data_IF_562893035198
#
_entry.id   IF_562893035198
#
_cell.length_a   1.000
_cell.length_b   1.000
_cell.length_c   1.000
_cell.angle_alpha   90.00
_cell.angle_beta   90.00
_cell.angle_gamma   90.00
#
_symmetry.space_group_name_H-M   'P 1'
#
loop_
_entity.id
_entity.type
_entity.pdbx_description
1 polymer ?
#
# COMPACT_ATOMS: atom_id res chain seq x y z
N UNK A 1 -5.84 -7.60 5.74
CA UNK A 1 -6.02 -6.13 6.92
C UNK A 1 -7.50 -6.02 6.93
N UNK A 2 -7.94 -5.62 8.42
CA UNK A 2 -9.28 -5.25 8.98
C UNK A 2 -9.55 -4.10 9.33
N UNK A 3 -10.26 -3.07 8.39
CA UNK A 3 -10.42 -1.71 8.93
C UNK A 3 -11.88 -1.03 9.48
N UNK A 4 -11.61 -0.39 10.47
CA UNK A 4 -13.21 0.42 10.61
C UNK A 4 -12.82 1.44 10.44
N UNK A 5 -13.76 1.84 9.81
CA UNK A 5 -14.40 3.35 9.57
C UNK A 5 -15.17 3.75 10.15
N UNK A 6 -15.15 4.98 10.68
CA UNK A 6 -15.63 6.07 12.14
C UNK A 6 -16.31 6.67 11.07
N UNK A 7 -17.87 7.30 10.65
CA UNK A 7 -17.74 8.04 9.87
C UNK A 7 -19.17 8.53 9.74
N UNK A 8 -20.13 9.67 10.14
CA UNK A 8 -21.53 9.98 10.25
C UNK A 8 -22.00 10.03 9.20
N UNK A 9 -21.48 10.79 7.62
CA UNK A 9 -21.86 10.82 6.60
C UNK A 9 -21.88 9.43 5.73
N UNK A 10 -23.20 9.20 5.79
CA UNK A 10 -23.45 7.96 4.97
C UNK A 10 -22.39 7.77 3.59
N UNK A 11 -22.57 9.07 2.64
CA UNK A 11 -21.65 8.80 1.19
C UNK A 11 -20.41 8.60 1.59
N UNK A 12 -19.74 9.53 2.21
CA UNK A 12 -18.52 9.47 2.64
C UNK A 12 -17.77 8.10 3.14
N UNK A 13 -18.87 7.77 4.20
CA UNK A 13 -18.55 6.24 4.57
C UNK A 13 -18.35 5.02 3.86
N UNK A 14 -19.85 5.34 2.81
CA UNK A 14 -19.39 4.15 1.51
C UNK A 14 -18.53 4.10 0.40
N UNK A 15 -17.97 5.58 -0.02
CA UNK A 15 -17.00 5.70 -0.59
C UNK A 15 -15.58 5.51 0.10
N UNK A 16 -15.08 5.45 0.97
CA UNK A 16 -14.32 5.17 1.78
C UNK A 16 -14.13 3.53 2.23
N UNK A 17 -15.54 2.93 2.32
CA UNK A 17 -15.15 1.44 2.60
C UNK A 17 -15.17 0.59 0.92
N UNK A 18 -15.44 1.24 0.01
CA UNK A 18 -15.36 0.84 -1.40
C UNK A 18 -14.08 0.96 -1.63
N UNK A 19 -13.43 2.25 -1.88
CA UNK A 19 -12.08 2.00 -1.60
C UNK A 19 -11.12 1.32 -0.84
N UNK A 20 -11.15 0.94 -0.14
CA UNK A 20 -10.74 0.28 0.77
C UNK A 20 -10.92 -1.57 0.31
N UNK A 21 -12.28 -1.41 0.46
CA UNK A 21 -12.09 -2.79 -0.50
C UNK A 21 -11.66 -3.20 -1.65
N UNK A 22 -11.51 -2.39 -2.91
CA UNK A 22 -10.72 -2.12 -4.11
C UNK A 22 -9.71 -2.73 -4.01
N UNK A 23 -9.00 -1.98 -2.74
CA UNK A 23 -7.59 -2.28 -2.12
C UNK A 23 -7.39 -3.58 -1.66
N UNK A 24 -8.08 -4.73 -1.38
CA UNK A 24 -8.03 -5.79 -1.20
C UNK A 24 -7.92 -5.50 0.61
N UNK A 25 -8.40 -4.19 1.95
CA UNK A 25 -8.85 -4.53 3.07
C UNK A 25 -10.30 -4.78 3.67
N UNK A 26 -10.64 -5.59 4.07
CA UNK A 26 -11.97 -5.78 4.86
C UNK A 26 -12.36 -5.14 5.48
N UNK A 27 -13.50 -4.25 5.55
CA UNK A 27 -13.73 -3.16 6.11
C UNK A 27 -15.46 -3.29 6.94
N UNK A 28 -15.56 -2.75 8.25
CA UNK A 28 -16.60 -2.19 8.27
C UNK A 28 -16.62 -1.05 9.00
N UNK A 29 -17.99 -0.35 8.45
CA UNK A 29 -18.50 0.62 9.10
C UNK A 29 -19.30 1.05 10.23
N UNK A 30 -19.19 1.91 11.06
CA UNK A 30 -20.06 2.76 12.01
C UNK A 30 -19.83 4.08 12.35
N UNK A 31 -21.19 4.89 12.33
CA UNK A 31 -21.32 6.35 11.94
C UNK A 31 -21.72 7.07 13.79
N UNK A 32 -21.25 6.68 14.66
CA UNK A 32 -21.48 7.66 15.69
C UNK A 32 -20.12 6.81 16.80
N UNK A 33 -19.79 7.84 17.54
CA UNK A 33 -18.21 7.63 18.33
C UNK A 33 -18.61 6.61 19.53
N UNK A 34 -19.94 6.61 19.91
CA UNK A 34 -19.99 5.44 20.87
C UNK A 34 -19.94 4.13 20.36
N UNK A 35 -20.27 3.56 19.07
CA UNK A 35 -20.36 2.62 18.28
C UNK A 35 -18.25 2.59 17.85
N UNK A 36 -17.79 3.58 17.50
CA UNK A 36 -16.66 3.92 17.27
C UNK A 36 -15.50 2.98 18.44
N UNK A 37 -16.27 3.67 19.95
CA UNK A 37 -15.59 2.54 20.77
C UNK A 37 -15.89 1.51 21.34
N UNK A 38 -17.00 1.03 21.26
CA UNK A 38 -17.48 -0.35 21.10
C UNK A 38 -16.28 -1.42 20.38
N UNK A 39 -16.68 -0.92 19.03
CA UNK A 39 -15.91 -1.90 17.84
C UNK A 39 -14.48 -1.83 17.78
N UNK A 40 -14.28 -0.76 18.36
CA UNK A 40 -12.74 -0.07 18.06
C UNK A 40 -12.18 -1.14 19.56
N UNK A 41 -12.56 -1.19 20.55
CA UNK A 41 -12.37 -1.60 21.73
C UNK A 41 -12.24 -3.64 21.53
N UNK A 42 -12.52 -3.96 20.26
CA UNK A 42 -12.61 -5.47 20.03
C UNK A 42 -11.69 -6.03 19.99
N UNK A 43 -10.18 -5.07 19.36
CA UNK A 43 -8.93 -5.62 19.26
C UNK A 43 -8.90 -6.01 17.90
N UNK A 44 -10.22 -6.53 17.10
CA UNK A 44 -9.90 -6.98 15.81
C UNK A 44 -9.42 -5.89 14.69
N UNK A 45 -9.00 -4.90 14.74
CA UNK A 45 -8.78 -4.77 13.79
C UNK A 45 -7.55 -3.98 13.70
N UNK A 46 -7.09 -3.97 12.12
CA UNK A 46 -5.21 -3.38 12.17
C UNK A 46 -5.40 -2.16 11.80
N UNK A 47 -6.52 -1.15 11.80
CA UNK A 47 -6.51 0.01 11.60
C UNK A 47 -7.97 0.75 12.01
N UNK A 48 -8.18 1.85 12.08
CA UNK A 48 -9.09 2.70 12.71
C UNK A 48 -9.02 4.12 11.87
N UNK A 49 -10.14 4.30 11.20
CA UNK A 49 -10.11 5.64 10.45
C UNK A 49 -10.88 6.17 11.15
N UNK A 50 -10.78 7.25 11.62
CA UNK A 50 -11.70 7.82 12.84
C UNK A 50 -12.35 9.41 12.15
N UNK A 51 -13.40 9.91 12.17
CA UNK A 51 -13.93 11.41 11.37
C UNK A 51 -13.58 12.30 13.02
N UNK A 52 -13.35 13.24 13.59
CA UNK A 52 -13.38 14.11 14.59
C UNK A 52 -15.06 14.62 14.56
N UNK A 53 -15.29 14.66 13.71
CA UNK A 53 -16.42 15.51 13.78
C UNK A 53 -18.04 13.98 13.84
N UNK A 54 -18.05 13.57 15.00
CA UNK A 54 -18.79 12.46 15.25
C UNK A 54 -19.81 13.15 16.39
N UNK A 55 -21.38 12.21 15.92
CA UNK A 55 -22.35 12.53 17.03
C UNK A 55 -22.13 11.46 18.06
N UNK A 56 -22.59 12.12 19.49
CA UNK A 56 -22.36 11.19 20.38
C UNK A 56 -21.30 11.09 21.21
N UNK A 57 -19.97 11.12 20.69
CA UNK A 57 -18.79 11.41 20.87
C UNK A 57 -18.16 11.85 19.75
N UNK A 58 -17.26 13.11 19.91
CA UNK A 58 -16.25 13.39 18.72
C UNK A 58 -15.13 12.29 18.99
N UNK A 59 -14.25 12.04 17.64
CA UNK A 59 -13.62 11.67 17.53
C UNK A 59 -12.21 11.51 18.47
N UNK A 60 -12.36 12.81 18.67
CA UNK A 60 -10.76 12.75 19.96
C UNK A 60 -10.81 12.15 21.28
N UNK A 61 -12.43 11.93 21.75
CA UNK A 61 -13.00 11.49 22.62
C UNK A 61 -12.90 10.19 22.34
N UNK A 62 -13.17 9.31 21.40
CA UNK A 62 -13.18 8.19 20.74
C UNK A 62 -11.93 7.59 21.01
N UNK A 63 -10.91 8.52 20.53
CA UNK A 63 -9.36 7.79 20.73
C UNK A 63 -8.71 7.70 21.95
N UNK A 64 -9.14 9.00 23.04
CA UNK A 64 -8.68 9.24 24.32
C UNK A 64 -9.26 7.70 25.15
N UNK A 65 -10.66 7.80 24.64
CA UNK A 65 -11.33 6.38 25.74
C UNK A 65 -10.83 4.66 24.93
N UNK A 66 -10.42 4.43 23.62
CA UNK A 66 -9.84 3.86 23.11
C UNK A 66 -8.39 3.61 23.88
N UNK A 67 -7.57 4.07 23.87
CA UNK A 67 -6.34 4.45 24.62
C UNK A 67 -6.07 4.43 26.17
N UNK A 68 -7.06 4.49 26.79
CA UNK A 68 -7.48 4.55 28.70
C UNK A 68 -7.95 2.71 28.49
N UNK A 69 -8.35 2.35 27.42
CA UNK A 69 -9.16 0.78 27.52
C UNK A 69 -7.67 0.24 27.15
N UNK A 70 -6.39 0.55 26.47
CA UNK A 70 -5.04 0.35 26.36
C UNK A 70 -5.37 -0.17 25.05
N UNK A 71 -6.01 0.20 24.15
CA UNK A 71 -6.38 -0.48 22.59
C UNK A 71 -4.87 0.52 22.22
N UNK A 72 -4.49 -0.37 20.89
CA UNK A 72 -3.04 -0.10 20.87
C UNK A 72 -3.40 0.10 18.96
N UNK A 73 -4.48 -0.23 18.47
CA UNK A 73 -5.02 -0.24 16.97
C UNK A 73 -4.66 0.96 16.50
N UNK A 74 -3.95 0.95 15.44
CA UNK A 74 -3.28 2.43 15.03
C UNK A 74 -4.55 3.26 14.43
N UNK A 75 -4.81 4.41 14.93
CA UNK A 75 -6.03 5.53 14.75
C UNK A 75 -5.49 6.48 13.56
N UNK A 76 -6.24 7.18 12.40
CA UNK A 76 -5.83 7.93 11.24
C UNK A 76 -7.47 8.80 11.56
N UNK A 77 -7.02 9.80 11.84
CA UNK A 77 -8.11 11.06 12.06
C UNK A 77 -8.34 11.82 10.76
N UNK A 78 -9.68 11.78 10.21
CA UNK A 78 -10.17 12.86 9.06
C UNK A 78 -10.62 14.08 10.41
N UNK A 79 -10.16 15.33 9.55
CA UNK A 79 -10.22 16.58 10.08
C UNK A 79 -10.90 17.42 8.79
N UNK A 80 -11.82 18.52 9.28
CA UNK A 80 -12.08 19.43 8.31
C UNK A 80 -10.61 20.62 7.75
N UNK A 81 -10.48 21.39 7.22
CA UNK A 81 -9.16 21.99 7.34
C UNK A 81 -9.23 23.28 7.94
N UNK A 82 -9.74 23.64 8.59
CA UNK A 82 -9.82 24.95 9.41
C UNK A 82 -9.48 24.71 10.56
N UNK A 83 -9.03 23.39 10.96
CA UNK A 83 -8.43 22.57 12.81
C UNK A 83 -7.24 23.06 12.61
N UNK A 84 -6.44 23.97 12.37
CA UNK A 84 -4.92 24.54 12.71
C UNK A 84 -4.96 24.30 14.47
N UNK A 85 -5.99 24.87 15.00
CA UNK A 85 -5.80 24.71 16.66
C UNK A 85 -5.74 23.10 17.23
N UNK A 86 -7.05 22.13 16.15
CA UNK A 86 -6.70 20.88 17.05
C UNK A 86 -5.87 20.21 16.66
N UNK A 87 -4.80 20.44 15.79
CA UNK A 87 -4.20 19.45 15.66
C UNK A 87 -2.82 19.58 16.49
N UNK A 88 -3.11 20.55 17.69
CA UNK A 88 -2.33 20.53 19.15
C UNK A 88 -3.06 19.44 19.67
N UNK A 89 -4.17 20.06 19.87
CA UNK A 89 -4.75 18.73 21.17
C UNK A 89 -5.34 17.24 20.30
N UNK A 90 -4.94 17.32 18.86
CA UNK A 90 -4.64 15.50 18.50
C UNK A 90 -3.42 15.05 18.85
N UNK A 91 -2.46 15.46 19.12
CA UNK A 91 -1.46 14.94 19.82
C UNK A 91 -1.65 14.49 20.80
N UNK A 92 -2.48 15.18 21.72
CA UNK A 92 -3.01 14.56 23.00
C UNK A 92 -4.17 13.50 23.18
N UNK A 93 -4.68 13.36 21.82
CA UNK A 93 -5.77 12.95 22.03
C UNK A 93 -5.50 10.58 21.77
N UNK A 94 -4.18 10.58 21.54
CA UNK A 94 -4.02 9.74 21.43
C UNK A 94 -4.00 9.04 19.98
N UNK A 95 -4.20 9.66 18.91
CA UNK A 95 -4.32 9.15 17.90
C UNK A 95 -2.64 9.47 16.83
N UNK A 96 -2.19 8.55 16.14
CA UNK A 96 -1.06 7.89 15.60
C UNK A 96 -0.73 8.72 14.39
N UNK A 97 -2.00 9.50 13.64
CA UNK A 97 -1.84 10.09 12.23
C UNK A 97 -3.04 11.19 11.72
N UNK A 98 -3.30 11.97 10.95
CA UNK A 98 -4.07 12.87 10.80
C UNK A 98 -3.94 13.54 9.37
N UNK A 99 -5.28 12.85 8.70
CA UNK A 99 -5.41 13.85 7.20
C UNK A 99 -6.21 14.43 6.96
N UNK A 100 -6.30 15.95 6.54
CA UNK A 100 -7.54 16.58 5.98
C UNK A 100 -8.33 16.05 4.97
N UNK A 101 -9.24 16.50 4.93
CA UNK A 101 -10.45 16.71 3.97
C UNK A 101 -10.64 18.13 3.24
N UNK A 102 -10.65 17.80 1.74
CA UNK A 102 -10.99 16.39 0.93
C UNK A 102 -9.60 16.16 0.50
N UNK A 103 -9.26 14.79 0.86
CA UNK A 103 -7.90 14.13 0.38
C UNK A 103 -8.36 12.80 -0.75
N UNK A 104 -7.11 12.35 -1.61
CA UNK A 104 -7.26 11.49 -2.84
C UNK A 104 -7.15 9.87 -1.83
N UNK A 105 -7.75 9.03 -2.84
CA UNK A 105 -7.85 7.69 -2.67
C UNK A 105 -6.35 7.30 -2.38
N UNK A 106 -5.27 7.50 -3.21
CA UNK A 106 -4.00 7.73 -2.84
C UNK A 106 -3.05 8.03 -1.48
N UNK A 107 -3.45 9.13 -1.40
CA UNK A 107 -2.96 9.78 -0.05
C UNK A 107 -3.67 8.81 1.30
N UNK A 108 -5.11 8.52 1.08
CA UNK A 108 -5.76 7.72 2.24
C UNK A 108 -4.89 6.42 2.02
N UNK A 109 -4.54 5.52 1.43
CA UNK A 109 -4.10 4.50 1.01
C UNK A 109 -2.37 4.41 1.84
N UNK A 110 -1.83 5.74 1.39
CA UNK A 110 -0.21 6.18 1.96
C UNK A 110 -0.39 5.86 3.37
N UNK A 111 -1.30 7.02 4.17
CA UNK A 111 -1.44 6.96 5.82
C UNK A 111 -1.77 5.78 6.04
N UNK A 112 -2.48 4.72 5.78
CA UNK A 112 -3.12 3.39 6.16
C UNK A 112 -1.61 2.56 6.01
N UNK A 113 -1.01 2.57 5.26
CA UNK A 113 0.61 1.83 4.51
C UNK A 113 1.35 2.20 5.72
N UNK A 114 1.28 3.17 5.96
CA UNK A 114 2.50 3.86 6.89
C UNK A 114 1.66 3.42 8.47
N UNK A 115 0.46 3.50 8.87
CA UNK A 115 0.11 2.94 9.99
C UNK A 115 0.49 1.90 10.57
N UNK A 116 0.02 1.21 9.56
CA UNK A 116 0.09 -0.53 9.40
C UNK A 116 1.38 -0.97 9.61
N UNK A 117 2.60 -0.33 8.94
CA UNK A 117 3.98 -0.80 9.24
C UNK A 117 4.34 -1.04 10.81
N UNK A 118 4.59 -2.64 11.52
CA UNK A 118 4.62 -2.65 12.70
C UNK A 118 6.07 -1.86 12.94
N UNK A 119 6.37 -1.33 13.96
CA UNK A 119 7.91 -0.61 14.43
C UNK A 119 8.49 -2.16 14.83
N UNK A 120 9.75 -2.36 13.87
CA UNK A 120 10.82 -3.51 13.81
C UNK A 120 10.63 -4.06 12.16
N UNK A 121 9.50 -4.15 11.33
CA UNK A 121 9.68 -4.04 10.25
C UNK A 121 9.63 -2.57 9.33
N UNK A 122 10.79 -2.58 9.36
CA UNK A 122 11.69 -1.81 7.80
C UNK A 122 11.36 -2.81 6.64
N UNK A 123 9.66 -3.50 6.24
CA UNK A 123 9.37 -4.00 5.62
C UNK A 123 9.19 -2.74 4.63
N UNK A 124 10.34 -2.31 3.83
CA UNK A 124 10.09 -2.07 2.75
C UNK A 124 9.69 -3.03 1.86
N UNK A 125 8.36 -2.99 0.97
CA UNK A 125 7.60 -3.67 0.78
C UNK A 125 8.75 -4.60 -1.09
N UNK A 126 9.58 -5.08 -0.37
CA UNK A 126 10.38 -5.46 -1.10
C UNK A 126 9.91 -6.74 -1.92
N UNK A 127 10.32 -7.00 -3.00
CA UNK A 127 10.31 -8.85 -3.87
C UNK A 127 11.54 -9.20 -3.77
N UNK A 128 12.14 -10.25 -3.08
CA UNK A 128 13.12 -10.41 -3.64
C UNK A 128 13.25 -11.87 -4.46
N UNK A 129 14.29 -12.14 -5.38
CA UNK A 129 14.15 -13.34 -5.87
C UNK A 129 16.43 -13.71 -5.84
N UNK A 130 16.50 -14.62 -5.26
CA UNK A 130 17.96 -15.29 -4.81
C UNK A 130 18.38 -13.86 -4.24
N UNK A 131 19.59 -13.33 -4.74
CA UNK A 131 20.07 -12.17 -4.30
C UNK A 131 19.56 -10.94 -5.16
N UNK A 132 18.34 -11.10 -5.46
CA UNK A 132 18.10 -9.48 -6.51
C UNK A 132 16.91 -9.16 -5.37
N UNK A 133 16.72 -7.58 -5.16
CA UNK A 133 15.78 -7.18 -4.48
C UNK A 133 15.34 -6.15 -5.09
N UNK A 134 13.70 -5.65 -4.97
CA UNK A 134 13.08 -4.73 -5.90
C UNK A 134 12.61 -3.81 -4.66
N UNK A 135 12.75 -2.76 -4.01
CA UNK A 135 12.23 -2.27 -3.39
C UNK A 135 10.99 -1.28 -3.93
N UNK A 136 9.50 -1.22 -3.60
CA UNK A 136 8.76 -0.94 -4.42
C UNK A 136 8.20 0.80 -3.69
N UNK A 137 8.70 1.04 -2.59
CA UNK A 137 8.62 1.93 -2.76
C UNK A 137 9.49 3.29 -3.16
N UNK A 138 10.98 2.54 -3.19
CA UNK A 138 11.84 3.79 -4.22
C UNK A 138 11.95 3.37 -5.59
N UNK A 139 11.50 2.04 -6.25
CA UNK A 139 11.81 1.58 -6.78
C UNK A 139 13.00 1.44 -7.68
N UNK A 140 13.54 1.29 -6.92
CA UNK A 140 15.00 0.04 -6.70
C UNK A 140 15.38 -0.84 -7.10
N UNK A 141 16.57 -1.28 -7.61
CA UNK A 141 16.60 -2.92 -7.74
C UNK A 141 18.31 -2.95 -7.22
N UNK A 142 18.41 -4.05 -6.68
CA UNK A 142 19.16 -4.29 -5.34
C UNK A 142 19.79 -5.65 -5.71
N UNK A 143 21.14 -5.18 -5.73
CA UNK A 143 21.57 -6.81 -5.08
C UNK A 143 23.55 -6.13 -4.53
N UNK A 144 22.85 -7.16 -2.95
CA UNK A 144 24.35 -6.63 -2.21
C UNK A 144 24.17 -5.14 -1.81
N UNK A 145 25.32 -4.35 -2.32
CA UNK A 145 25.66 -2.86 -2.12
C UNK A 145 25.53 -2.43 -3.19
N UNK A 146 25.22 -2.84 -4.44
CA UNK A 146 24.72 -2.12 -5.40
C UNK A 146 23.25 -2.08 -5.84
N UNK A 147 22.62 -0.76 -6.15
CA UNK A 147 21.72 -0.17 -6.37
C UNK A 147 21.68 0.55 -7.87
N UNK A 148 20.08 0.28 -8.42
CA UNK A 148 19.82 1.33 -9.68
C UNK A 148 18.37 1.48 -9.57
N UNK A 149 18.22 2.83 -9.49
CA UNK A 149 16.51 3.10 -9.97
C UNK A 149 15.60 2.46 -11.23
N UNK A 150 14.91 1.98 -10.99
CA UNK A 150 14.10 1.85 -12.32
C UNK A 150 13.26 2.80 -12.71
N UNK A 151 12.76 2.52 -13.76
CA UNK A 151 11.57 3.74 -14.35
C UNK A 151 10.36 3.46 -14.58
N UNK A 152 9.62 3.68 -14.69
CA UNK A 152 7.98 3.41 -14.04
C UNK A 152 7.88 2.25 -14.47
N UNK A 153 7.75 2.16 -16.00
CA UNK A 153 7.36 1.13 -16.86
C UNK A 153 8.85 -0.50 -16.67
N UNK A 154 9.65 -0.20 -16.47
CA UNK A 154 10.66 -1.24 -16.13
C UNK A 154 10.25 -1.63 -14.97
N UNK A 155 9.89 -1.05 -13.36
CA UNK A 155 9.40 -1.03 -12.64
C UNK A 155 8.46 -1.74 -12.53
N UNK A 156 7.18 -1.37 -13.54
CA UNK A 156 6.09 -2.34 -13.42
C UNK A 156 6.30 -3.97 -14.00
N UNK A 157 7.05 -4.45 -15.11
CA UNK A 157 7.51 -5.51 -15.51
C UNK A 157 8.55 -6.09 -14.38
N UNK A 158 9.17 -5.60 -13.63
CA UNK A 158 10.15 -6.06 -12.46
C UNK A 158 9.01 -6.84 -11.67
N UNK A 159 8.42 -5.45 -11.15
CA UNK A 159 7.61 -6.63 -10.08
C UNK A 159 6.87 -7.15 -10.64
N UNK A 160 5.87 -7.06 -11.52
CA UNK A 160 5.01 -8.67 -11.97
C UNK A 160 6.16 -9.62 -12.00
N UNK A 161 7.42 -9.75 -12.69
CA UNK A 161 8.11 -10.86 -12.94
C UNK A 161 8.92 -11.28 -11.59
N UNK A 162 9.01 -10.79 -10.41
CA UNK A 162 9.65 -10.62 -8.92
C UNK A 162 8.50 -11.32 -8.35
N UNK A 163 7.17 -10.72 -8.84
CA UNK A 163 6.22 -11.30 -7.92
C UNK A 163 5.79 -12.68 -7.88
N UNK A 164 6.39 -12.95 -9.40
CA UNK A 164 5.53 -14.51 -9.72
C UNK A 164 6.77 -15.16 -9.87
N UNK A 165 7.72 -15.70 -9.12
CA UNK A 165 8.85 -16.31 -9.51
C UNK A 165 8.90 -17.71 -9.76
N UNK A 166 9.67 -18.15 -10.75
CA UNK A 166 9.57 -19.45 -11.60
C UNK A 166 8.79 -19.72 -12.37
N UNK A 167 7.60 -18.80 -12.40
CA UNK A 167 6.50 -18.84 -12.99
C UNK A 167 6.75 -18.10 -14.80
N UNK A 168 6.71 -19.16 -15.45
CA UNK A 168 5.90 -18.77 -17.37
C UNK A 168 4.75 -17.34 -17.45
N UNK A 169 5.76 -16.77 -17.50
CA UNK A 169 4.56 -15.23 -17.94
C UNK A 169 4.47 -15.18 -19.85
N UNK A 170 3.39 -15.12 -20.21
CA UNK A 170 3.32 -14.96 -21.58
C UNK A 170 3.89 -13.16 -21.92
N UNK A 171 3.52 -12.80 -23.21
CA UNK A 171 3.83 -11.24 -23.44
C UNK A 171 2.39 -10.47 -23.09
N UNK A 172 1.30 -11.19 -23.35
CA UNK A 172 0.08 -10.58 -23.03
C UNK A 172 -0.21 -10.20 -21.61
N UNK A 173 0.46 -11.75 -20.91
CA UNK A 173 0.02 -10.94 -19.23
C UNK A 173 1.23 -10.00 -18.83
N UNK A 174 1.88 -9.63 -19.70
CA UNK A 174 3.25 -8.85 -19.00
C UNK A 174 2.42 -7.35 -19.83
N UNK A 175 1.92 -7.48 -21.08
CA UNK A 175 1.51 -6.27 -21.47
C UNK A 175 -0.07 -5.68 -20.93
N UNK A 176 -0.83 -6.68 -20.54
CA UNK A 176 -2.37 -6.73 -19.48
C UNK A 176 -2.09 -5.59 -18.17
N UNK A 177 -0.94 -6.50 -17.34
CA UNK A 177 -0.48 -6.01 -16.38
C UNK A 177 0.34 -4.64 -15.78
N UNK A 178 1.27 -4.38 -16.87
CA UNK A 178 2.36 -3.07 -16.83
C UNK A 178 1.82 -2.10 -17.57
N UNK A 179 0.74 -2.25 -19.02
CA UNK A 179 0.37 -1.21 -19.84
C UNK A 179 -1.18 -0.58 -19.38
N UNK A 180 -1.86 0.11 -19.58
CA UNK A 180 -3.21 0.87 -19.81
C UNK A 180 -3.90 0.31 -20.63
N UNK A 181 -4.79 -0.38 -20.50
CA UNK A 181 -5.57 -1.14 -21.40
C UNK A 181 -5.80 -0.09 -22.85
N UNK A 182 -6.23 1.13 -22.68
CA UNK A 182 -6.15 2.38 -23.71
C UNK A 182 -4.63 2.46 -24.60
N UNK A 183 -3.48 1.97 -24.08
CA UNK A 183 -2.08 2.32 -24.62
C UNK A 183 -1.53 0.93 -25.85
N UNK A 184 -1.24 1.97 -26.91
CA UNK A 184 -0.90 0.79 -27.93
C UNK A 184 0.35 0.19 -27.84
N UNK A 185 0.33 -0.55 -26.63
CA UNK A 185 1.44 -1.45 -26.40
C UNK A 185 1.79 -2.71 -27.30
N UNK A 186 2.72 -3.34 -27.92
CA UNK A 186 2.95 -4.31 -28.68
C UNK A 186 4.23 -5.52 -27.99
N UNK A 187 4.02 -6.73 -28.75
CA UNK A 187 5.22 -7.52 -28.09
C UNK A 187 6.50 -7.06 -28.15
N UNK A 188 7.11 -6.33 -29.16
CA UNK A 188 8.31 -5.24 -29.69
C UNK A 188 8.40 -4.72 -28.18
N UNK A 189 7.83 -3.92 -27.25
CA UNK A 189 7.57 -3.09 -26.16
C UNK A 189 8.61 -4.09 -24.75
N UNK A 190 7.51 -5.29 -24.76
CA UNK A 190 8.07 -6.39 -23.40
C UNK A 190 9.46 -6.72 -24.20
N UNK A 191 9.80 -6.85 -25.36
CA UNK A 191 11.25 -7.39 -25.49
C UNK A 191 12.42 -6.27 -25.20
N UNK A 192 11.97 -5.24 -25.62
CA UNK A 192 12.86 -4.02 -25.66
C UNK A 192 13.38 -3.96 -23.50
N UNK A 193 12.19 -4.19 -22.98
CA UNK A 193 12.50 -3.73 -21.59
C UNK A 193 12.53 -5.14 -21.11
N UNK A 194 12.48 -6.36 -21.24
CA UNK A 194 13.04 -7.73 -20.91
C UNK A 194 14.81 -6.94 -21.37
N UNK A 195 14.93 -6.96 -22.11
CA UNK A 195 16.59 -6.12 -22.77
C UNK A 195 17.06 -5.32 -21.64
N UNK A 196 16.30 -4.30 -21.12
CA UNK A 196 16.71 -3.37 -20.49
C UNK A 196 16.70 -3.82 -18.87
N UNK A 197 16.17 -4.76 -18.16
CA UNK A 197 16.11 -5.32 -17.25
C UNK A 197 16.96 -6.31 -17.11
N UNK A 198 17.05 -7.03 -17.81
CA UNK A 198 18.87 -7.73 -17.90
C UNK A 198 19.69 -6.97 -17.88
N UNK A 199 20.00 -6.12 -18.53
CA UNK A 199 21.24 -5.27 -18.02
C UNK A 199 21.28 -4.35 -16.75
N UNK A 200 20.06 -4.15 -16.04
CA UNK A 200 20.17 -3.28 -14.51
C UNK A 200 20.55 -4.77 -13.85
N UNK A 201 19.62 -5.97 -14.31
CA UNK A 201 20.31 -7.10 -13.35
C UNK A 201 22.03 -7.25 -13.23
N UNK A 202 22.10 -7.11 -14.57
CA UNK A 202 23.85 -7.39 -14.26
C UNK A 202 24.67 -6.39 -14.00
N UNK A 203 24.16 -5.09 -14.12
CA UNK A 203 25.16 -4.05 -13.44
C UNK A 203 24.92 -4.05 -12.02
N UNK A 204 23.81 -4.20 -11.32
CA UNK A 204 24.03 -4.81 -9.73
C UNK A 204 24.94 -5.77 -9.61
N UNK A 205 24.51 -6.57 -10.32
CA UNK A 205 25.98 -8.13 -10.08
C UNK A 205 24.79 -9.17 -9.98
N UNK A 206 23.75 -8.68 -10.01
CA UNK A 206 22.89 -10.48 -9.49
C UNK A 206 22.70 -11.57 -10.50
N UNK A 207 22.69 -12.79 -9.79
CA UNK A 207 23.00 -13.71 -10.48
C UNK A 207 21.38 -14.29 -10.86
N UNK A 208 20.47 -14.06 -10.23
CA UNK A 208 19.17 -14.04 -11.09
C UNK A 208 19.28 -13.34 -12.09
N UNK A 209 18.31 -14.18 -12.91
CA UNK A 209 18.08 -14.29 -14.66
C UNK A 209 16.34 -14.29 -14.86
N UNK A 210 16.59 -13.21 -16.37
CA UNK A 210 15.23 -13.64 -17.06
C UNK A 210 15.92 -14.48 -18.24
N UNK A 211 14.31 -15.62 -17.81
CA UNK A 211 15.17 -16.31 -19.14
C UNK A 211 13.86 -16.43 -20.21
N UNK A 212 14.72 -16.81 -21.80
CA UNK A 212 13.38 -16.72 -22.64
C UNK A 212 12.84 -18.25 -22.82
N UNK A 213 11.22 -18.58 -22.71
CA UNK A 213 10.90 -19.59 -23.10
C UNK A 213 10.46 -19.36 -24.36
N UNK A 214 11.19 -20.00 -25.34
CA UNK A 214 10.39 -20.04 -26.76
C UNK A 214 9.15 -20.00 -27.10
N UNK A 215 8.17 -19.16 -27.88
CA UNK A 215 7.09 -19.26 -28.00
C UNK A 215 6.05 -19.00 -26.52
N UNK A 216 6.74 -18.98 -25.97
CA UNK A 216 5.61 -19.03 -24.57
C UNK A 216 5.75 -17.67 -23.78
N UNK A 217 6.92 -17.32 -23.17
CA UNK A 217 6.83 -15.94 -22.58
C UNK A 217 8.37 -15.72 -22.05
N UNK A 218 8.58 -15.29 -20.32
CA UNK A 218 9.79 -15.03 -19.96
C UNK A 218 9.09 -15.84 -18.68
N UNK A 219 10.24 -15.95 -17.55
CA UNK A 219 10.35 -16.53 -16.58
C UNK A 219 11.74 -15.58 -16.01
N UNK A 220 11.29 -15.29 -14.52
CA UNK A 220 12.35 -14.95 -13.59
C UNK A 220 13.39 -16.21 -12.60
N UNK A 221 14.11 -16.64 -12.63
CA UNK A 221 15.07 -17.83 -12.30
C UNK A 221 15.49 -17.28 -11.16
N UNK A 222 16.30 -17.95 -9.81
CA UNK A 222 17.13 -17.56 -9.08
C UNK A 222 18.50 -18.22 -10.32
N UNK A 223 19.63 -17.33 -9.57
CA UNK A 223 20.88 -17.64 -10.31
C UNK A 223 21.54 -19.01 -9.18
N UNK A 224 21.84 -19.83 -9.72
CA UNK A 224 23.06 -21.06 -9.36
C UNK A 224 24.11 -20.19 -8.17
#
# INVERSE_FOLDING_TARGET
MHVLVVEDDARLAEALARILQDNGYATDVVHDGEAGVQYGGTGTYDVIILDVMLPKADGFTVAQRLRRAHVSTPILLLTARDAISDKICGYDSGADDYMTKPFSPAELLAHLRALTRRQGDVVFETLTVGDLTLNLESMDLTCGNESIRLSQKKFAIARILLGSPGAVLSKEQLISRAWDPSSSASDNNVEAYISFLRKKMAHVGSRARIETIRSVGYRLAEGD
#
